data_IF_888340690958
#
_entry.id   IF_888340690958
#
_cell.length_a   1.000
_cell.length_b   1.000
_cell.length_c   1.000
_cell.angle_alpha   90.00
_cell.angle_beta   90.00
_cell.angle_gamma   90.00
#
_symmetry.space_group_name_H-M   'P 1'
#
loop_
_entity.id
_entity.type
_entity.pdbx_description
1 polymer ?
#
# COMPACT_ATOMS: atom_id res chain seq x y z
N UNK A 1 11.03 -3.33 15.31
CA UNK A 1 10.07 -2.70 13.41
C UNK A 1 11.04 -2.88 12.68
N UNK A 2 10.82 -4.26 11.74
CA UNK A 2 11.58 -4.31 10.83
C UNK A 2 10.74 -3.71 9.54
N UNK A 3 12.01 -3.97 8.05
CA UNK A 3 12.17 -3.28 7.49
C UNK A 3 11.71 -3.92 6.16
N UNK A 4 11.19 -4.45 5.22
CA UNK A 4 11.51 -4.94 4.08
C UNK A 4 12.48 -4.21 2.99
N UNK A 5 14.11 -4.93 2.53
CA UNK A 5 14.77 -4.65 1.79
C UNK A 5 14.80 -4.09 0.56
N UNK A 6 14.77 -3.02 0.23
CA UNK A 6 15.01 -2.86 -0.98
C UNK A 6 15.79 -2.42 -1.75
N UNK A 7 16.40 -2.52 -3.36
CA UNK A 7 17.58 -2.07 -3.79
C UNK A 7 17.72 -0.57 -3.51
N UNK A 8 19.19 -0.05 -3.38
CA UNK A 8 19.54 1.82 -3.30
C UNK A 8 19.19 2.50 -4.16
N UNK A 9 18.32 3.46 -3.76
CA UNK A 9 18.28 4.64 -5.49
C UNK A 9 16.71 4.66 -5.51
N UNK A 10 15.99 4.21 -5.25
CA UNK A 10 14.33 4.71 -5.34
C UNK A 10 13.72 5.33 -4.30
N UNK A 11 13.30 6.42 -4.19
CA UNK A 11 12.24 6.95 -2.76
C UNK A 11 11.34 6.09 -2.41
N UNK A 12 11.82 5.61 -1.43
CA UNK A 12 10.70 4.65 -1.15
C UNK A 12 9.70 5.70 -0.16
N UNK A 13 8.43 5.98 -1.03
CA UNK A 13 7.27 6.22 -0.72
C UNK A 13 6.39 5.22 -0.18
N UNK A 14 6.14 4.13 -0.09
CA UNK A 14 4.97 3.19 0.05
C UNK A 14 6.51 1.89 1.21
N UNK A 15 5.21 1.37 2.41
CA UNK A 15 6.33 0.69 3.47
C UNK A 15 5.69 -0.05 3.96
N UNK A 16 6.02 -1.66 4.30
CA UNK A 16 4.45 -2.45 4.25
C UNK A 16 5.65 -2.89 5.73
N UNK A 17 5.15 -2.29 7.16
CA UNK A 17 5.60 -2.86 8.76
C UNK A 17 4.96 -4.09 8.91
N UNK A 18 5.27 -4.49 10.18
CA UNK A 18 5.25 -5.82 11.20
C UNK A 18 5.20 -5.16 12.46
N UNK A 19 4.44 -5.69 13.45
CA UNK A 19 4.69 -5.78 14.76
C UNK A 19 4.86 -7.24 15.30
N UNK A 20 6.40 -7.49 14.76
CA UNK A 20 7.43 -8.25 15.39
C UNK A 20 8.62 -7.15 15.39
N UNK A 21 9.78 -7.89 16.15
CA UNK A 21 11.05 -7.58 16.09
C UNK A 21 11.74 -8.66 14.58
N UNK A 22 11.50 -9.48 13.97
CA UNK A 22 11.94 -10.43 13.27
C UNK A 22 11.77 -9.58 11.82
N UNK A 23 12.64 -9.83 11.06
CA UNK A 23 12.73 -9.46 9.70
C UNK A 23 11.99 -10.35 8.45
N UNK A 24 11.02 -9.97 7.71
CA UNK A 24 10.04 -10.29 6.93
C UNK A 24 11.32 -10.85 5.55
N UNK A 25 11.65 -12.19 5.23
CA UNK A 25 12.72 -12.24 4.53
C UNK A 25 12.53 -11.90 2.61
N UNK A 26 10.94 -11.57 2.88
CA UNK A 26 10.60 -11.66 1.28
C UNK A 26 10.39 -9.79 0.82
N UNK A 27 11.17 -9.26 0.13
CA UNK A 27 11.46 -8.28 -0.50
C UNK A 27 10.31 -7.49 -1.83
N UNK A 28 9.82 -6.54 -1.68
CA UNK A 28 9.47 -6.07 -3.22
C UNK A 28 11.05 -6.21 -4.33
N UNK A 29 10.21 -6.85 -5.68
CA UNK A 29 11.28 -6.84 -6.79
C UNK A 29 11.49 -5.65 -7.39
N UNK A 30 10.60 -4.58 -7.47
CA UNK A 30 10.15 -3.74 -7.99
C UNK A 30 9.85 -2.49 -6.86
N UNK A 31 9.82 -1.36 -7.69
CA UNK A 31 8.48 -0.41 -6.89
C UNK A 31 7.53 -0.88 -6.70
N UNK A 32 6.84 -0.48 -5.25
CA UNK A 32 5.69 -1.19 -4.86
C UNK A 32 4.86 0.13 -4.84
N UNK A 33 5.53 1.51 -5.46
CA UNK A 33 4.31 2.66 -5.36
C UNK A 33 2.89 1.99 -6.23
N UNK A 34 3.21 1.36 -7.17
CA UNK A 34 2.01 1.37 -7.98
C UNK A 34 0.82 0.43 -7.08
N UNK A 35 1.01 -0.04 -5.76
CA UNK A 35 0.07 -0.76 -4.96
C UNK A 35 -0.25 0.52 -4.38
N UNK A 36 -0.04 1.57 -3.60
CA UNK A 36 -0.41 3.02 -3.19
C UNK A 36 -0.93 3.48 -3.70
N UNK A 37 -0.99 3.65 -5.27
CA UNK A 37 -1.18 4.38 -6.65
C UNK A 37 -2.75 3.26 -6.98
N UNK A 38 -2.76 2.20 -6.80
CA UNK A 38 -4.62 1.49 -6.78
C UNK A 38 -5.23 1.88 -5.81
N UNK A 39 -4.42 1.66 -4.80
CA UNK A 39 -5.24 1.57 -2.98
C UNK A 39 -5.57 3.29 -3.53
N UNK A 40 -4.80 4.45 -3.34
CA UNK A 40 -5.58 5.91 -3.55
C UNK A 40 -6.71 5.85 -4.44
N UNK A 41 -6.93 5.49 -6.06
CA UNK A 41 -7.93 5.86 -7.18
C UNK A 41 -9.05 4.33 -6.40
N UNK A 42 -8.76 3.79 -5.79
CA UNK A 42 -10.08 2.57 -5.42
C UNK A 42 -10.60 3.56 -4.13
N UNK A 43 -10.21 4.32 -3.36
CA UNK A 43 -10.73 4.89 -2.31
C UNK A 43 -11.25 6.48 -2.89
N UNK A 44 -10.55 7.14 -3.81
CA UNK A 44 -11.06 8.20 -4.67
C UNK A 44 -12.66 7.94 -5.71
N UNK A 45 -12.90 6.52 -5.90
CA UNK A 45 -13.78 6.48 -6.79
C UNK A 45 -14.95 6.15 -5.65
N UNK A 46 -14.66 5.71 -4.35
CA UNK A 46 -15.63 6.00 -3.30
C UNK A 46 -16.67 6.97 -3.88
N UNK A 47 -16.04 8.31 -3.87
CA UNK A 47 -16.19 9.49 -3.67
C UNK A 47 -16.47 10.30 -5.05
N UNK A 48 -16.59 9.86 -6.37
CA UNK A 48 -16.70 9.79 -7.62
C UNK A 48 -15.60 10.17 -8.61
N UNK A 49 -14.37 9.98 -8.03
CA UNK A 49 -12.86 10.71 -8.81
C UNK A 49 -13.09 9.38 -10.37
N UNK A 50 -12.54 9.62 -10.96
CA UNK A 50 -12.67 9.85 -12.64
C UNK A 50 -11.30 9.22 -13.25
N UNK A 51 -10.77 7.30 -12.49
CA UNK A 51 -9.59 6.91 -13.29
C UNK A 51 -9.22 5.71 -13.36
N UNK A 52 -9.09 5.34 -14.42
CA UNK A 52 -8.69 3.45 -14.93
C UNK A 52 -8.97 2.82 -13.51
N UNK A 53 -7.70 3.15 -12.98
CA UNK A 53 -7.83 2.23 -11.46
C UNK A 53 -8.59 1.95 -10.87
N UNK A 54 -9.24 3.61 -10.45
CA UNK A 54 -10.59 3.46 -9.68
C UNK A 54 -11.75 2.99 -10.34
N UNK A 55 -11.89 2.90 -11.96
CA UNK A 55 -13.12 2.05 -12.45
C UNK A 55 -12.78 0.25 -12.17
N UNK A 56 -11.40 0.14 -12.04
CA UNK A 56 -10.98 -1.10 -12.04
C UNK A 56 -11.70 -2.21 -10.80
N UNK A 57 -11.34 -0.76 -9.63
CA UNK A 57 -11.32 -1.09 -8.21
C UNK A 57 -13.05 -1.09 -8.07
N UNK A 58 -14.00 -0.44 -8.76
CA UNK A 58 -15.29 -0.68 -8.71
C UNK A 58 -16.00 -1.98 -9.33
N UNK A 59 -15.15 -2.31 -10.75
CA UNK A 59 -15.45 -3.15 -11.07
C UNK A 59 -14.83 -4.90 -10.25
N UNK A 60 -14.12 -4.90 -9.37
CA UNK A 60 -13.66 -6.10 -8.75
C UNK A 60 -14.82 -5.98 -7.67
N UNK A 61 -14.88 -4.56 -6.72
CA UNK A 61 -15.83 -4.74 -5.60
C UNK A 61 -16.59 -4.94 -5.73
N UNK A 62 -17.55 -4.49 -6.99
CA UNK A 62 -19.09 -4.45 -7.09
C UNK A 62 -19.31 -5.50 -8.21
N UNK A 63 -18.72 -6.02 -9.22
CA UNK A 63 -18.98 -7.21 -10.25
C UNK A 63 -18.54 -8.35 -9.53
N UNK A 64 -17.14 -8.50 -9.20
CA UNK A 64 -16.56 -9.81 -9.14
C UNK A 64 -16.78 -10.21 -7.09
N UNK A 65 -17.24 -9.15 -6.47
CA UNK A 65 -17.33 -8.98 -4.96
C UNK A 65 -16.11 -9.44 -4.06
N UNK A 66 -14.85 -8.70 -4.79
CA UNK A 66 -13.70 -8.94 -4.00
C UNK A 66 -13.42 -7.78 -2.79
N UNK A 67 -13.31 -8.36 -1.43
CA UNK A 67 -12.96 -7.45 -0.29
C UNK A 67 -12.06 -6.68 -0.47
N UNK A 68 -12.31 -5.21 -0.62
CA UNK A 68 -11.58 -4.06 -0.52
C UNK A 68 -11.03 -3.71 0.16
N UNK A 69 -11.78 -3.60 1.53
CA UNK A 69 -11.65 -3.35 2.66
C UNK A 69 -9.97 -3.36 3.34
N UNK A 70 -9.35 -4.04 3.16
CA UNK A 70 -7.75 -4.37 3.95
C UNK A 70 -7.20 -3.30 3.05
N UNK A 71 -7.06 -3.20 1.68
CA UNK A 71 -6.24 -2.51 0.66
C UNK A 71 -6.52 -1.01 0.94
N UNK A 72 -7.24 -0.81 1.30
CA UNK A 72 -7.63 0.24 1.64
C UNK A 72 -7.42 0.99 2.77
N UNK A 73 -6.89 0.14 3.87
CA UNK A 73 -6.40 0.44 5.28
C UNK A 73 -5.06 0.88 5.04
N UNK A 74 -4.98 1.83 4.84
CA UNK A 74 -3.27 2.75 4.59
C UNK A 74 -3.04 3.91 5.25
N UNK A 75 -2.00 4.62 5.86
CA UNK A 75 -2.06 5.73 6.27
C UNK A 75 -0.50 6.32 5.72
N UNK A 76 -1.11 7.59 5.92
CA UNK A 76 0.23 8.67 5.80
C UNK A 76 1.18 8.45 6.89
N UNK A 77 2.60 8.97 6.87
CA UNK A 77 3.73 9.09 7.79
C UNK A 77 4.07 10.14 8.55
N UNK A 78 3.17 11.11 7.67
CA UNK A 78 3.42 12.43 7.93
C UNK A 78 1.96 12.74 8.79
N UNK A 79 2.01 13.24 9.75
CA UNK A 79 0.91 13.59 10.70
C UNK A 79 0.67 15.30 10.78
N UNK A 80 -0.29 15.97 9.99
CA UNK A 80 -0.47 17.43 10.03
C UNK A 80 -1.67 17.22 11.06
N UNK A 81 -2.33 16.70 11.60
CA UNK A 81 -2.74 16.73 12.67
C UNK A 81 -3.35 15.25 13.79
N UNK A 82 -3.77 15.55 14.77
CA UNK A 82 -4.41 14.51 15.97
C UNK A 82 -4.89 13.55 15.08
N UNK A 83 -5.98 13.52 14.25
CA UNK A 83 -6.68 12.86 13.31
C UNK A 83 -5.88 11.86 12.95
N UNK A 84 -5.18 12.42 11.92
CA UNK A 84 -4.20 11.56 11.45
C UNK A 84 -2.93 10.81 11.60
N UNK A 85 -2.56 11.32 13.10
CA UNK A 85 -2.18 10.27 13.92
C UNK A 85 -2.79 9.00 14.47
N UNK A 86 -3.98 9.39 14.73
CA UNK A 86 -5.05 8.07 15.51
C UNK A 86 -5.30 7.68 14.38
N UNK A 87 -5.53 7.86 12.75
CA UNK A 87 -5.70 7.09 11.88
C UNK A 87 -4.31 5.87 11.17
N UNK A 88 -2.73 6.45 11.53
CA UNK A 88 -1.87 5.81 11.23
C UNK A 88 -1.72 4.89 12.34
N UNK A 89 -2.19 5.00 14.19
CA UNK A 89 -2.54 4.02 15.02
C UNK A 89 -3.73 2.98 14.32
N UNK A 90 -4.58 3.30 13.66
CA UNK A 90 -5.63 2.25 13.14
C UNK A 90 -5.27 1.84 12.16
N UNK A 91 -4.40 2.03 11.63
CA UNK A 91 -3.86 1.62 10.28
C UNK A 91 -3.06 -0.17 10.34
N UNK A 92 -2.72 -0.48 11.76
CA UNK A 92 -2.68 -1.71 11.80
C UNK A 92 -3.73 -2.78 11.48
N UNK A 93 -3.54 -3.87 11.05
CA UNK A 93 -4.39 -4.98 10.61
C UNK A 93 -3.87 -6.43 10.94
N UNK A 94 -5.26 -7.20 10.68
CA UNK A 94 -4.56 -8.70 10.30
C UNK A 94 -4.14 -8.76 9.05
N UNK A 95 -2.66 -9.30 9.29
CA UNK A 95 -2.23 -9.74 7.91
C UNK A 95 -2.54 -11.00 6.87
N UNK A 96 -3.39 -11.66 7.64
CA UNK A 96 -4.49 -12.64 6.66
C UNK A 96 -4.92 -11.95 5.67
N UNK A 97 -6.04 -11.03 6.64
CA UNK A 97 -6.81 -10.60 5.85
C UNK A 97 -6.48 -9.81 4.47
N UNK A 98 -5.00 -9.02 4.91
CA UNK A 98 -4.45 -8.22 3.67
C UNK A 98 -4.15 -8.77 2.88
N UNK A 99 -3.07 -10.55 2.77
CA UNK A 99 -3.00 -11.14 2.50
C UNK A 99 -3.90 -11.96 1.52
N UNK A 100 -4.72 -12.27 2.26
CA UNK A 100 -5.94 -12.80 0.78
C UNK A 100 -6.30 -11.59 0.14
N UNK A 101 -6.92 -10.42 0.26
CA UNK A 101 -7.30 -9.53 -0.73
C UNK A 101 -6.01 -9.28 -1.82
N UNK A 102 -4.83 -8.99 -0.97
CA UNK A 102 -3.87 -8.82 -2.50
C UNK A 102 -3.46 -9.35 -3.54
N UNK A 103 -4.01 -11.14 -3.37
CA UNK A 103 -4.10 -12.33 -3.87
C UNK A 103 -5.05 -12.52 -5.03
N UNK A 104 -6.30 -11.75 -4.22
CA UNK A 104 -7.63 -11.79 -5.06
C UNK A 104 -7.32 -10.83 -5.99
N UNK A 105 -7.14 -9.37 -5.68
CA UNK A 105 -6.82 -8.57 -6.62
C UNK A 105 -6.04 -9.00 -7.87
N UNK A 106 -4.98 -9.58 -7.41
CA UNK A 106 -3.71 -9.90 -8.38
C UNK A 106 -4.52 -11.13 -9.13
N UNK A 107 -5.23 -12.11 -8.50
CA UNK A 107 -5.83 -12.96 -9.82
C UNK A 107 -6.31 -12.78 -10.74
N UNK A 108 -7.43 -11.28 -10.68
CA UNK A 108 -8.11 -11.17 -11.78
C UNK A 108 -7.50 -10.23 -12.49
N UNK A 109 -6.07 -10.08 -11.76
CA UNK A 109 -5.58 -9.02 -13.16
C UNK A 109 -4.33 -9.80 -13.77
N UNK A 110 -4.03 -10.31 -12.99
CA UNK A 110 -3.54 -12.17 -14.13
C UNK A 110 -4.48 -12.61 -15.24
N UNK A 111 -5.80 -12.85 -14.65
CA UNK A 111 -6.45 -13.32 -15.97
C UNK A 111 -7.96 -12.18 -15.58
N UNK A 112 -7.75 -11.25 -16.67
CA UNK A 112 -8.76 -9.97 -16.62
C UNK A 112 -9.87 -10.72 -17.37
N UNK A 113 -10.96 -10.16 -16.74
CA UNK A 113 -12.02 -10.24 -17.46
C UNK A 113 -12.24 -9.29 -19.23
N UNK A 114 -12.96 -8.99 -19.76
CA UNK A 114 -13.47 -8.41 -21.09
C UNK A 114 -13.25 -6.60 -20.45
N UNK A 115 -14.02 -6.40 -19.09
CA UNK A 115 -13.99 -5.21 -18.63
C UNK A 115 -12.84 -4.72 -17.95
N UNK A 116 -12.20 -6.01 -16.97
CA UNK A 116 -10.95 -5.50 -16.34
C UNK A 116 -9.87 -4.85 -17.16
N UNK A 117 -9.49 -5.82 -18.22
CA UNK A 117 -8.30 -5.89 -19.15
C UNK A 117 -8.33 -4.32 -20.06
N UNK A 118 -9.11 -3.40 -20.04
CA UNK A 118 -8.80 -2.07 -20.74
C UNK A 118 -8.43 -0.92 -19.56
N UNK A 119 -9.06 -1.60 -18.19
CA UNK A 119 -8.47 -0.77 -17.14
C UNK A 119 -7.57 -0.61 -16.59
N UNK A 120 -6.68 -1.83 -16.60
CA UNK A 120 -5.34 -2.11 -16.16
C UNK A 120 -4.43 -2.52 -16.72
N UNK A 121 -4.76 -1.82 -18.56
CA UNK A 121 -3.72 -1.59 -19.41
C UNK A 121 -2.29 -0.33 -19.17
N UNK A 122 -1.34 -0.99 -18.99
CA UNK A 122 -0.28 0.02 -18.41
C UNK A 122 0.00 -0.27 -16.88
N UNK A 123 -0.41 -0.75 -16.76
CA UNK A 123 -0.34 -1.17 -14.93
C UNK A 123 -0.21 -2.51 -14.45
N UNK A 124 0.69 -3.43 -15.85
CA UNK A 124 1.51 -4.86 -15.50
C UNK A 124 2.12 -5.26 -14.33
N UNK A 125 2.76 -4.28 -13.97
CA UNK A 125 4.15 -4.57 -12.50
C UNK A 125 2.65 -4.56 -11.37
N UNK A 126 1.05 -3.89 -11.39
CA UNK A 126 0.35 -4.38 -10.20
C UNK A 126 -0.21 -5.84 -9.40
N UNK A 127 0.11 -6.92 -10.26
CA UNK A 127 0.10 -7.89 -9.87
C UNK A 127 0.89 -8.64 -8.64
N UNK A 128 2.51 -8.10 -9.69
CA UNK A 128 3.29 -8.70 -9.18
C UNK A 128 3.45 -8.24 -8.16
N UNK A 129 3.82 -6.60 -7.46
CA UNK A 129 3.51 -6.20 -6.17
C UNK A 129 2.23 -6.79 -5.30
N UNK A 130 1.45 -6.90 -5.72
CA UNK A 130 0.26 -7.34 -4.73
C UNK A 130 0.89 -8.94 -4.63
N UNK A 131 1.02 -9.65 -5.51
CA UNK A 131 1.78 -10.99 -5.16
C UNK A 131 3.24 -11.21 -3.89
N UNK A 132 3.76 -10.44 -4.04
CA UNK A 132 4.71 -9.87 -2.67
C UNK A 132 4.15 -9.41 -1.63
N UNK A 133 3.16 -8.27 -1.82
CA UNK A 133 2.72 -7.65 -0.33
C UNK A 133 1.97 -8.94 0.10
N UNK A 134 0.81 -9.88 -0.36
CA UNK A 134 0.60 -11.16 -0.02
C UNK A 134 1.59 -12.10 0.49
N UNK A 135 3.14 -12.70 -0.20
CA UNK A 135 3.40 -13.44 0.84
C UNK A 135 4.64 -12.88 2.18
N UNK A 136 4.90 -11.37 1.90
CA UNK A 136 5.17 -10.70 3.07
C UNK A 136 3.75 -10.83 4.23
N UNK A 137 3.23 -10.43 3.80
CA UNK A 137 1.67 -10.44 4.64
C UNK A 137 1.25 -12.26 5.54
N UNK A 138 1.55 -12.84 4.62
CA UNK A 138 1.63 -14.40 4.62
C UNK A 138 2.32 -14.65 5.77
N UNK A 139 3.67 -13.98 5.50
CA UNK A 139 5.19 -14.81 6.56
C UNK A 139 4.50 -14.09 7.63
N UNK A 140 4.03 -13.03 7.97
CA UNK A 140 3.55 -11.95 9.30
C UNK A 140 2.24 -13.15 10.07
N UNK A 141 1.26 -13.28 9.45
CA UNK A 141 0.15 -13.77 9.68
C UNK A 141 0.74 -15.77 10.39
N UNK A 142 1.66 -16.26 10.24
CA UNK A 142 2.21 -17.64 10.91
C UNK A 142 2.71 -17.13 12.06
N UNK A 143 3.11 -15.69 12.28
CA UNK A 143 3.63 -14.70 13.45
C UNK A 143 2.55 -14.48 14.79
N UNK A 144 2.17 -14.64 13.92
CA UNK A 144 0.37 -14.05 14.44
C UNK A 144 0.45 -12.57 14.41
N UNK A 145 1.69 -11.89 13.86
CA UNK A 145 1.85 -10.62 13.45
C UNK A 145 1.16 -9.90 12.79
N UNK A 146 0.67 -7.73 13.22
CA UNK A 146 -0.10 -7.53 12.15
C UNK A 146 0.95 -7.13 11.25
N UNK A 147 0.21 -6.28 10.53
CA UNK A 147 0.62 -5.71 9.59
C UNK A 147 0.05 -3.82 9.11
N UNK A 148 1.04 -3.13 8.64
CA UNK A 148 0.14 -2.33 8.30
C UNK A 148 1.22 -1.55 7.00
N UNK A 149 0.07 -0.75 6.33
CA UNK A 149 0.74 0.10 5.16
C UNK A 149 0.81 1.35 5.19
N UNK A 150 1.87 1.90 4.94
CA UNK A 150 2.45 3.47 5.12
C UNK A 150 2.40 4.23 3.88
N UNK A 151 2.82 5.24 3.86
CA UNK A 151 3.05 6.28 2.79
C UNK A 151 4.08 7.62 2.92
N UNK A 152 4.95 8.09 2.56
CA UNK A 152 5.80 9.39 2.40
C UNK A 152 5.76 9.93 1.32
N UNK A 153 4.89 10.88 0.58
CA UNK A 153 5.03 11.67 -0.09
C UNK A 153 6.21 13.14 -0.22
N UNK A 154 6.97 12.93 0.96
CA UNK A 154 8.02 14.16 0.86
C UNK A 154 8.91 13.99 0.14
N UNK A 155 9.40 15.31 -0.11
CA UNK A 155 10.67 15.08 -1.54
C UNK A 155 12.30 14.47 -0.62
N UNK A 156 13.02 13.81 -1.02
CA UNK A 156 14.03 13.45 -0.46
C UNK A 156 15.13 14.34 0.33
N UNK A 157 15.00 15.31 0.17
CA UNK A 157 15.83 16.97 0.68
C UNK A 157 15.09 17.39 1.71
N UNK A 158 13.45 17.00 1.60
CA UNK A 158 12.61 17.70 3.02
C UNK A 158 13.24 16.81 4.68
N UNK A 159 14.08 16.13 4.28
CA UNK A 159 14.05 15.31 5.25
C UNK A 159 15.55 16.10 5.92
N UNK A 160 16.52 17.13 5.14
CA UNK A 160 17.40 17.85 5.51
C UNK A 160 17.51 19.09 6.04
N UNK A 161 16.06 19.66 5.89
CA UNK A 161 15.73 20.92 6.30
C UNK A 161 14.91 21.07 7.75
N UNK A 162 16.32 20.50 9.03
CA UNK A 162 15.82 20.76 10.43
C UNK A 162 15.57 22.79 10.23
N UNK A 163 14.45 23.33 11.15
CA UNK A 163 14.62 24.60 11.55
C UNK A 163 15.96 25.20 11.65
N UNK A 164 16.08 26.30 10.91
CA UNK A 164 17.36 26.92 11.31
C UNK A 164 16.75 27.74 12.84
N UNK A 165 17.62 27.23 14.08
CA UNK A 165 17.04 28.09 15.39
C UNK A 165 17.78 29.84 14.69
N UNK A 166 16.93 30.23 14.73
CA UNK A 166 17.19 32.09 14.79
C UNK A 166 17.40 32.51 16.36
N UNK A 167 19.03 32.71 16.17
CA UNK A 167 18.89 33.35 17.49
C UNK A 167 18.97 34.89 18.09
N UNK A 168 18.14 35.47 18.39
CA UNK A 168 17.55 36.58 18.97
C UNK A 168 19.17 37.16 19.30
N UNK A 169 19.03 38.66 18.56
CA UNK A 169 20.16 39.69 18.62
C UNK A 169 19.62 40.86 19.92
#
# INVERSE_FOLDING_TARGET
>A
MSLATIPPGVPHRFFVEFDTNEVCPFPFTDDPVVILFFASWAYSAEFGGQHELGEAAMHLKRRLNVDLKPILKYADRDFESELDRREFERSWQPAIALAACAREIAAHIEAPDETLAPLIAGYEHLAPRLRELAAMCDWAAARNARVRMTFDLREPDERRRTPRTVEPR
#
